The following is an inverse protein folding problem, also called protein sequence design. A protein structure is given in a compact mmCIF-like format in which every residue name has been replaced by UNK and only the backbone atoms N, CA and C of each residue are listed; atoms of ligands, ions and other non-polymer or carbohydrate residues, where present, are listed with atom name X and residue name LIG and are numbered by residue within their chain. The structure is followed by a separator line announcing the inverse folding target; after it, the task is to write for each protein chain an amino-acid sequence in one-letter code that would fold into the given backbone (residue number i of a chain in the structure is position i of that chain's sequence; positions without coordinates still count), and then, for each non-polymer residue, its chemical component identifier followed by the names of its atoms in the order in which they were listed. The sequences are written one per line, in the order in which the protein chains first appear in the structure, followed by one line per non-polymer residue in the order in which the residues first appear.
data_IF_638830275578
#
_entry.id   IF_638830275578
#
_cell.length_a   1.000
_cell.length_b   1.000
_cell.length_c   1.000
_cell.angle_alpha   90.00
_cell.angle_beta   90.00
_cell.angle_gamma   90.00
#
_symmetry.space_group_name_H-M   'P 1'
#
loop_
_entity.id
_entity.type
_entity.pdbx_description
1 polymer ?
#
# COMPACT_ATOMS: atom_id res chain seq x y z
N UNK A 1 15.54 -29.80 23.68
CA UNK A 1 14.04 -29.00 23.65
C UNK A 1 13.49 -29.90 23.93
N UNK A 2 12.24 -29.47 25.14
CA UNK A 2 11.25 -30.19 25.47
C UNK A 2 9.62 -29.53 24.37
N UNK A 3 9.13 -30.22 24.37
CA UNK A 3 7.62 -29.63 23.33
C UNK A 3 7.00 -28.20 23.89
N UNK A 4 7.29 -28.07 25.65
CA UNK A 4 7.00 -26.46 25.75
C UNK A 4 8.14 -25.45 25.48
N UNK A 5 9.35 -25.68 25.14
CA UNK A 5 10.18 -24.75 24.80
C UNK A 5 9.89 -24.58 23.51
N UNK A 6 9.92 -25.92 22.57
CA UNK A 6 9.07 -25.59 20.93
C UNK A 6 7.91 -24.52 21.04
N UNK A 7 7.05 -25.04 21.63
CA UNK A 7 5.81 -23.88 21.73
C UNK A 7 6.22 -22.23 22.11
N UNK A 8 6.88 -22.21 22.66
CA UNK A 8 7.34 -21.22 23.14
C UNK A 8 8.23 -20.24 22.19
N UNK A 9 8.58 -20.90 21.75
CA UNK A 9 9.84 -20.59 20.41
C UNK A 9 9.11 -19.94 18.96
N UNK A 10 8.21 -20.69 19.05
CA UNK A 10 6.69 -20.46 17.86
C UNK A 10 6.18 -19.52 17.99
N UNK A 11 5.39 -19.43 19.09
CA UNK A 11 4.59 -18.05 20.00
C UNK A 11 5.48 -16.69 19.62
N UNK A 12 7.05 -17.22 19.73
CA UNK A 12 7.68 -15.51 19.38
C UNK A 12 7.54 -15.50 18.12
N UNK A 13 8.06 -16.48 17.47
CA UNK A 13 8.25 -16.39 15.67
C UNK A 13 6.58 -15.46 15.22
N UNK A 14 5.22 -16.09 15.94
CA UNK A 14 4.46 -15.83 15.17
C UNK A 14 3.68 -14.16 15.53
N UNK A 15 4.27 -14.06 16.74
CA UNK A 15 4.11 -12.70 17.36
C UNK A 15 4.80 -11.32 16.65
N UNK A 16 5.93 -11.67 16.42
CA UNK A 16 6.71 -11.16 15.28
C UNK A 16 6.56 -10.96 13.78
N UNK A 17 5.98 -12.03 13.54
CA UNK A 17 5.09 -12.08 12.13
C UNK A 17 4.09 -11.70 11.76
N UNK A 18 3.16 -10.99 12.81
CA UNK A 18 2.32 -10.72 12.98
C UNK A 18 2.42 -9.03 13.07
N UNK A 19 3.61 -8.27 14.09
CA UNK A 19 3.86 -7.26 14.21
C UNK A 19 4.50 -6.84 12.61
N UNK A 20 5.01 -7.37 11.75
CA UNK A 20 5.19 -7.01 10.76
C UNK A 20 4.08 -6.65 9.50
N UNK A 21 3.25 -7.97 9.61
CA UNK A 21 1.99 -7.75 9.09
C UNK A 21 0.88 -6.28 9.11
N UNK A 22 0.90 -5.99 10.79
CA UNK A 22 0.23 -4.78 11.10
C UNK A 22 1.21 -3.66 10.87
N UNK A 23 2.69 -3.37 10.84
CA UNK A 23 2.93 -2.26 10.17
C UNK A 23 2.85 -2.54 8.52
N UNK A 24 2.87 -3.21 8.31
CA UNK A 24 2.69 -3.55 6.74
C UNK A 24 1.45 -2.50 6.38
N UNK A 25 0.22 -3.43 7.02
CA UNK A 25 -1.11 -2.87 6.78
C UNK A 25 -1.43 -1.37 7.00
N UNK A 26 -0.49 -0.63 7.78
CA UNK A 26 -0.47 1.16 8.03
C UNK A 26 0.20 1.79 7.22
N UNK A 27 1.02 1.38 6.36
CA UNK A 27 1.84 1.50 5.13
C UNK A 27 0.66 1.27 4.41
N UNK A 28 -0.08 0.18 4.17
CA UNK A 28 -0.93 -0.20 2.76
C UNK A 28 -2.07 1.02 2.77
N UNK A 29 -2.87 1.35 4.57
CA UNK A 29 -4.50 2.12 4.07
C UNK A 29 -3.54 3.40 3.52
N UNK A 30 -2.37 3.92 4.50
CA UNK A 30 -1.83 5.17 3.57
C UNK A 30 -1.67 5.26 2.12
N UNK A 31 -1.11 4.34 1.41
CA UNK A 31 -1.10 3.94 0.12
C UNK A 31 -2.76 4.85 -0.64
N UNK A 32 -3.09 3.44 -0.26
CA UNK A 32 -4.81 3.89 -0.62
C UNK A 32 -5.28 4.89 -0.67
N UNK A 33 -5.18 5.62 0.50
CA UNK A 33 -5.53 6.87 0.53
C UNK A 33 -5.11 8.18 -0.73
N UNK A 34 -3.50 8.18 -0.59
CA UNK A 34 -3.07 8.54 -1.39
C UNK A 34 -4.07 8.40 -3.13
N UNK A 35 -4.22 6.64 -2.97
CA UNK A 35 -4.23 6.58 -4.38
C UNK A 35 -6.12 7.30 -4.83
N UNK A 36 -6.82 6.82 -3.72
CA UNK A 36 -8.00 7.14 -3.95
C UNK A 36 -8.58 8.82 -3.98
N UNK A 37 -6.89 10.13 -3.49
CA UNK A 37 -6.88 11.16 -3.73
C UNK A 37 -6.47 11.50 -5.04
N UNK A 38 -5.79 10.60 -5.62
CA UNK A 38 -5.26 10.67 -7.37
C UNK A 38 -6.17 10.20 -8.31
N UNK A 39 -7.14 9.39 -7.84
CA UNK A 39 -8.56 8.89 -8.45
C UNK A 39 -9.63 10.17 -9.13
N UNK A 40 -9.61 10.46 -7.30
CA UNK A 40 -10.62 11.84 -7.40
C UNK A 40 -10.13 12.96 -8.33
N UNK A 41 -8.91 13.46 -8.11
CA UNK A 41 -8.61 14.31 -8.97
C UNK A 41 -8.29 14.29 -10.43
N UNK A 42 -8.23 13.05 -10.70
CA UNK A 42 -8.24 12.58 -12.24
C UNK A 42 -9.68 12.34 -12.92
N UNK A 43 -10.46 12.05 -11.98
CA UNK A 43 -12.04 11.79 -12.15
C UNK A 43 -12.64 12.90 -12.93
N UNK A 44 -12.18 14.25 -12.04
CA UNK A 44 -12.44 15.49 -12.24
C UNK A 44 -12.87 16.10 -13.71
N UNK A 45 -11.79 15.54 -14.31
CA UNK A 45 -11.55 15.39 -15.88
C UNK A 45 -12.92 15.35 -16.72
N UNK A 46 -13.60 14.48 -16.18
CA UNK A 46 -15.18 14.29 -16.57
C UNK A 46 -16.37 15.05 -16.47
N UNK A 47 -15.91 16.20 -15.64
CA UNK A 47 -16.46 17.43 -14.86
C UNK A 47 -16.36 18.64 -16.17
N UNK A 48 -17.78 19.22 -16.54
CA UNK A 48 -18.12 19.83 -17.74
C UNK A 48 -16.71 21.41 -17.77
N UNK A 49 -16.31 21.78 -16.71
CA UNK A 49 -14.50 22.19 -17.09
C UNK A 49 -13.31 21.87 -17.19
N UNK A 50 -13.50 20.11 -16.87
CA UNK A 50 -12.60 19.75 -16.67
C UNK A 50 -11.69 19.36 -17.80
N UNK A 51 -11.64 20.02 -18.71
CA UNK A 51 -11.02 19.55 -19.97
C UNK A 51 -10.04 21.07 -20.12
N UNK A 52 -10.53 22.26 -19.19
CA UNK A 52 -9.23 23.18 -19.81
C UNK A 52 -8.15 23.27 -18.31
N UNK A 53 -8.81 22.93 -17.32
CA UNK A 53 -7.68 22.03 -16.38
C UNK A 53 -7.14 20.56 -16.12
N UNK A 54 -6.88 19.84 -17.42
CA UNK A 54 -6.16 18.88 -17.51
C UNK A 54 -4.86 18.79 -16.90
N UNK A 55 -3.35 19.88 -17.66
CA UNK A 55 -2.27 20.02 -17.41
C UNK A 55 -2.20 20.33 -15.73
N UNK A 56 -3.11 21.08 -15.53
CA UNK A 56 -3.04 21.76 -13.73
C UNK A 56 -3.62 19.90 -13.08
N UNK A 57 -4.53 19.44 -13.29
CA UNK A 57 -4.91 18.35 -12.56
C UNK A 57 -3.36 17.32 -12.74
N UNK A 58 -3.17 17.00 -13.62
CA UNK A 58 -2.10 16.08 -14.26
C UNK A 58 -0.67 16.45 -13.16
N UNK A 59 -0.37 17.84 -12.84
CA UNK A 59 0.90 18.65 -12.16
C UNK A 59 0.32 18.12 -10.68
N UNK A 60 -0.79 18.30 -10.51
CA UNK A 60 -1.01 18.02 -8.75
C UNK A 60 -1.42 16.28 -8.53
N UNK A 61 -1.42 15.83 -9.56
CA UNK A 61 -1.64 14.13 -9.52
C UNK A 61 0.19 13.59 -9.52
N UNK A 62 1.17 14.52 -9.97
CA UNK A 62 2.36 13.89 -10.27
C UNK A 62 2.88 14.61 -8.71
N UNK A 63 2.72 15.83 -8.17
CA UNK A 63 2.91 15.93 -6.58
C UNK A 63 2.57 14.67 -5.52
N UNK A 64 1.21 13.93 -5.72
CA UNK A 64 1.04 13.38 -4.84
C UNK A 64 1.14 11.77 -5.44
N UNK A 65 2.14 11.36 -5.93
CA UNK A 65 2.66 10.34 -6.70
C UNK A 65 4.19 10.65 -6.06
N UNK A 66 4.75 11.88 -5.87
CA UNK A 66 6.22 11.95 -4.64
C UNK A 66 5.58 11.20 -3.53
N UNK A 67 4.16 11.37 -2.46
CA UNK A 67 3.70 11.04 -1.77
C UNK A 67 4.02 9.26 -1.54
N UNK A 68 3.31 8.95 -2.83
CA UNK A 68 3.55 7.20 -3.12
C UNK A 68 4.84 6.93 -3.42
N UNK A 69 5.81 7.33 -4.08
CA UNK A 69 6.75 7.12 -3.67
C UNK A 69 7.97 6.83 -2.08
N UNK A 70 6.92 7.85 -1.22
CA UNK A 70 8.11 8.11 -0.05
C UNK A 70 6.90 7.00 0.64
N UNK A 71 5.78 6.73 0.44
CA UNK A 71 4.83 5.39 1.02
C UNK A 71 5.60 3.96 0.56
N UNK A 72 6.42 3.82 -0.44
CA UNK A 72 6.91 3.07 -1.06
C UNK A 72 8.37 2.63 -0.89
N UNK A 73 9.06 3.65 -0.31
CA UNK A 73 10.38 3.31 0.43
C UNK A 73 10.33 3.60 1.60
N UNK A 74 8.96 4.00 2.52
CA UNK A 74 8.79 3.25 3.95
C UNK A 74 7.75 1.84 3.84
N UNK A 75 7.46 1.53 2.67
CA UNK A 75 7.16 0.03 2.66
C UNK A 75 8.13 -0.63 2.62
N UNK A 76 9.18 -0.54 1.90
CA UNK A 76 10.31 -1.04 1.69
C UNK A 76 11.35 -1.36 2.76
N UNK A 77 11.08 -0.81 4.22
CA UNK A 77 11.91 -0.55 5.35
C UNK A 77 11.27 -1.67 6.49
N UNK A 78 10.06 -2.18 5.78
CA UNK A 78 9.32 -2.90 6.75
C UNK A 78 9.32 -4.86 6.85
N UNK A 79 9.75 -5.11 5.89
CA UNK A 79 10.14 -6.66 5.44
C UNK A 79 11.57 -6.71 5.13
N UNK A 80 12.26 -7.92 5.41
CA UNK A 80 13.44 -8.42 4.37
C UNK A 80 13.10 -8.26 2.96
N UNK A 81 14.39 -8.24 2.02
CA UNK A 81 13.72 -8.47 0.23
C UNK A 81 13.66 -9.89 0.20
N UNK A 82 13.91 -10.93 1.17
CA UNK A 82 13.59 -12.04 0.64
C UNK A 82 11.94 -12.39 1.00
N UNK A 83 11.72 -11.69 1.78
CA UNK A 83 10.03 -12.25 2.26
C UNK A 83 9.05 -11.09 1.33
N UNK A 84 9.82 -10.35 0.19
CA UNK A 84 8.51 -9.95 -1.04
C UNK A 84 7.15 -10.72 -1.17
N UNK A 85 7.10 -11.85 -1.81
CA UNK A 85 6.18 -12.98 -1.96
C UNK A 85 5.58 -12.92 -0.68
N UNK A 86 5.69 -13.19 0.07
CA UNK A 86 5.19 -13.74 1.22
C UNK A 86 4.69 -12.48 2.11
N UNK A 87 4.89 -11.05 1.98
CA UNK A 87 4.22 -9.96 2.49
C UNK A 87 3.54 -9.82 1.08
N UNK A 88 3.45 -9.95 -0.44
CA UNK A 88 2.80 -9.90 -1.06
C UNK A 88 1.39 -10.17 -1.23
N UNK A 89 0.85 -10.93 -0.67
CA UNK A 89 -0.31 -11.29 -0.28
C UNK A 89 -1.58 -10.24 0.61
N UNK A 90 -0.17 -10.10 1.25
CA UNK A 90 -1.00 -8.25 2.14
C UNK A 90 -1.05 -7.44 1.30
N UNK A 91 -0.80 -6.97 0.21
CA UNK A 91 -1.16 -5.87 -0.39
C UNK A 91 -1.57 -5.94 -1.89
N UNK A 92 -1.49 -7.13 -2.28
CA UNK A 92 -2.37 -7.75 -3.20
C UNK A 92 -3.63 -7.26 -3.50
N UNK A 93 -4.48 -7.01 -2.78
CA UNK A 93 -5.49 -6.36 -2.74
C UNK A 93 -5.53 -5.10 -3.32
N UNK A 94 -4.61 -4.25 -2.69
CA UNK A 94 -4.00 -2.80 -3.17
C UNK A 94 -4.00 -2.72 -4.94
N UNK A 95 -3.51 -3.73 -5.38
CA UNK A 95 -2.46 -3.54 -6.94
C UNK A 95 -3.84 -4.34 -7.66
N UNK A 96 -4.86 -5.00 -6.80
CA UNK A 96 -5.95 -5.34 -7.50
C UNK A 96 -7.39 -4.69 -7.50
N UNK A 97 -7.44 -4.12 -6.74
CA UNK A 97 -8.54 -2.83 -6.52
C UNK A 97 -8.42 -2.17 -7.81
N UNK A 98 -7.27 -1.93 -8.46
CA UNK A 98 -7.17 -1.07 -9.35
C UNK A 98 -7.65 -1.61 -10.83
N UNK A 99 -7.73 -3.25 -10.59
CA UNK A 99 -8.64 -3.44 -11.95
C UNK A 99 -10.11 -4.33 -11.36
N UNK A 100 -10.56 -4.16 -10.16
CA UNK A 100 -11.82 -4.96 -10.16
C UNK A 100 -12.83 -3.47 -9.72
N UNK A 101 -12.53 -2.53 -9.48
CA UNK A 101 -13.15 -0.96 -9.43
C UNK A 101 -13.72 -0.66 -10.70
N UNK A 102 -13.18 -0.98 -11.99
CA UNK A 102 -13.69 -0.36 -13.46
C UNK A 102 -13.90 -1.66 -14.17
N UNK A 103 -14.62 -2.49 -14.10
CA UNK A 103 -15.12 -3.52 -14.75
C UNK A 103 -17.06 -3.39 -13.98
#
# INVERSE_FOLDING_TARGET
MSVSEIFIELQGFLAAEQDIREEIRKVVQSLEQTAREILTLLQGVHQGSGFQDIPKKCLKAREHFDTVKTQLTSLKTKFPAEQYYSAWSSWQHLLCIWKQKHL
#
